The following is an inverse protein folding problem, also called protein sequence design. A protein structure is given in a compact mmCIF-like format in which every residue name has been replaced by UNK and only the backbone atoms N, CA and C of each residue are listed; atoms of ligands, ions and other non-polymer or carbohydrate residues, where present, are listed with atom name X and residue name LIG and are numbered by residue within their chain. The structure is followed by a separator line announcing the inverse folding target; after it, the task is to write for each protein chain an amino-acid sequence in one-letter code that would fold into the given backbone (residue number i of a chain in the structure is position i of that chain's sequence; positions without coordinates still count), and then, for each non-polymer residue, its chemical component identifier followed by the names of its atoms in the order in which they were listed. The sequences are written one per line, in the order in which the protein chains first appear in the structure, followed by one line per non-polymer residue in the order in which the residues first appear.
data_IF_192638357522
#
_entry.id   IF_192638357522
#
_cell.length_a   1.000
_cell.length_b   1.000
_cell.length_c   1.000
_cell.angle_alpha   90.00
_cell.angle_beta   90.00
_cell.angle_gamma   90.00
#
_symmetry.space_group_name_H-M   'P 1'
#
loop_
_entity.id
_entity.type
_entity.pdbx_description
1 polymer ?
#
# COMPACT_ATOMS: atom_id res chain seq x y z
N UNK A 1 -2.60 -16.63 24.80
CA UNK A 1 -3.19 -16.04 24.39
C UNK A 1 -3.00 -16.30 22.64
N UNK A 2 -4.03 -15.81 22.13
CA UNK A 2 -4.02 -15.98 20.64
C UNK A 2 -3.76 -14.93 19.79
N UNK A 3 -3.53 -15.13 18.84
CA UNK A 3 -2.80 -13.74 17.65
C UNK A 3 -3.73 -13.10 17.38
N UNK A 4 -5.26 -13.52 17.12
CA UNK A 4 -6.54 -12.30 16.55
C UNK A 4 -7.51 -12.56 18.03
N UNK A 5 -8.23 -11.10 18.14
CA UNK A 5 -8.96 -10.98 19.05
C UNK A 5 -10.49 -10.27 17.88
N UNK A 6 -11.21 -11.23 18.58
CA UNK A 6 -12.92 -10.68 18.02
C UNK A 6 -14.04 -10.25 18.77
N UNK A 7 -14.00 -8.75 18.75
CA UNK A 7 -15.26 -8.41 19.78
C UNK A 7 -16.66 -9.07 19.28
N UNK A 8 -17.18 -9.09 19.95
CA UNK A 8 -18.53 -10.22 19.99
C UNK A 8 -19.78 -9.36 19.67
N UNK A 9 -19.43 -8.10 19.94
CA UNK A 9 -21.03 -7.16 19.74
C UNK A 9 -20.78 -6.50 18.65
N UNK A 10 -19.56 -5.99 17.93
CA UNK A 10 -19.59 -5.07 16.84
C UNK A 10 -19.08 -6.05 15.12
N UNK A 11 -18.23 -7.19 15.93
CA UNK A 11 -17.76 -8.20 14.96
C UNK A 11 -16.55 -8.10 14.60
N UNK A 12 -15.62 -6.79 15.12
CA UNK A 12 -14.39 -6.31 14.70
C UNK A 12 -13.42 -7.29 14.93
N UNK A 13 -12.67 -7.95 14.00
CA UNK A 13 -11.26 -8.72 14.03
C UNK A 13 -10.34 -7.93 14.35
N UNK A 14 -9.38 -8.12 15.27
CA UNK A 14 -8.24 -7.20 15.24
C UNK A 14 -7.05 -7.96 15.73
N UNK A 15 -5.62 -7.79 15.70
CA UNK A 15 -4.86 -8.31 16.06
C UNK A 15 -4.42 -7.93 17.47
N UNK A 16 -4.47 -9.51 18.16
CA UNK A 16 -4.17 -9.09 19.11
C UNK A 16 -2.58 -9.47 20.45
N UNK A 17 -2.05 -9.76 19.58
CA UNK A 17 -0.61 -9.38 19.60
C UNK A 17 0.32 -9.44 18.74
N UNK A 18 1.60 -8.59 18.43
CA UNK A 18 2.44 -8.54 17.67
C UNK A 18 2.65 -9.36 16.63
N UNK A 19 3.07 -9.79 15.67
CA UNK A 19 3.28 -10.68 14.32
C UNK A 19 4.41 -10.35 13.85
N UNK A 20 5.24 -11.56 14.32
CA UNK A 20 7.14 -11.55 14.30
C UNK A 20 7.34 -11.59 12.71
N UNK A 21 7.69 -10.48 12.16
CA UNK A 21 8.38 -11.33 10.67
C UNK A 21 9.10 -12.01 10.26
N UNK A 22 9.30 -12.82 11.00
CA UNK A 22 10.20 -14.09 11.14
C UNK A 22 9.41 -15.57 10.81
N UNK A 23 8.03 -15.07 11.47
CA UNK A 23 6.73 -16.16 10.99
C UNK A 23 6.81 -16.84 9.96
N UNK A 24 7.23 -18.37 10.16
CA UNK A 24 7.50 -18.99 8.74
C UNK A 24 6.00 -19.19 7.84
N UNK A 25 4.79 -18.80 8.91
CA UNK A 25 3.52 -19.23 8.64
C UNK A 25 2.98 -17.43 8.25
N UNK A 26 2.61 -17.06 6.75
CA UNK A 26 2.18 -16.13 6.48
C UNK A 26 0.42 -15.91 6.29
N UNK A 27 -0.42 -16.68 6.20
CA UNK A 27 -1.76 -16.83 6.12
C UNK A 27 -2.09 -18.17 7.44
N UNK A 28 -3.26 -17.51 7.68
CA UNK A 28 -3.79 -17.79 8.62
C UNK A 28 -5.51 -17.48 8.92
N UNK A 29 -5.91 -19.14 9.18
CA UNK A 29 -7.48 -19.27 8.72
C UNK A 29 -8.13 -19.33 9.94
N UNK A 30 -8.96 -18.43 10.02
CA UNK A 30 -9.97 -17.89 11.41
C UNK A 30 -11.06 -18.25 10.56
N UNK A 31 -11.34 -19.30 11.95
CA UNK A 31 -13.58 -19.41 11.51
C UNK A 31 -13.83 -19.11 12.81
N UNK A 32 -15.09 -18.18 12.38
CA UNK A 32 -16.22 -16.82 13.00
C UNK A 32 -17.46 -18.08 13.23
N UNK A 33 -17.81 -18.15 14.31
CA UNK A 33 -19.22 -18.59 14.51
C UNK A 33 -19.63 -16.74 14.97
N UNK A 34 -21.65 -17.31 15.22
CA UNK A 34 -22.22 -16.36 15.63
C UNK A 34 -23.57 -16.89 16.15
N UNK A 35 -23.79 -16.34 17.42
CA UNK A 35 -24.84 -16.87 18.22
C UNK A 35 -26.02 -15.37 18.19
N UNK A 36 -26.97 -15.87 18.14
CA UNK A 36 -28.17 -14.52 18.04
C UNK A 36 -28.48 -14.39 19.68
N UNK A 37 -29.40 -13.36 19.78
CA UNK A 37 -29.51 -12.83 20.35
C UNK A 37 -30.91 -14.06 21.69
N UNK A 38 -31.35 -15.51 21.09
CA UNK A 38 -32.28 -15.95 21.54
C UNK A 38 -31.42 -17.35 21.63
N UNK A 39 -29.89 -17.30 21.09
CA UNK A 39 -28.87 -18.26 21.76
C UNK A 39 -28.92 -19.16 20.41
N UNK A 40 -29.91 -19.43 19.88
CA UNK A 40 -29.35 -19.84 18.72
C UNK A 40 -28.02 -20.11 17.70
N UNK A 41 -27.38 -20.83 17.62
CA UNK A 41 -25.89 -20.84 16.79
C UNK A 41 -25.98 -21.13 15.32
N UNK A 42 -24.92 -20.03 14.64
CA UNK A 42 -25.11 -20.34 13.14
C UNK A 42 -24.70 -21.51 12.54
N UNK A 43 -25.48 -22.41 11.88
CA UNK A 43 -25.50 -23.74 10.90
C UNK A 43 -23.84 -23.93 10.65
N UNK A 44 -23.28 -22.65 10.04
CA UNK A 44 -22.13 -22.63 9.43
C UNK A 44 -21.53 -21.71 10.00
N UNK A 45 -19.85 -22.16 10.08
CA UNK A 45 -19.12 -20.92 10.04
C UNK A 45 -18.25 -20.14 9.05
N UNK A 46 -18.00 -19.03 9.08
CA UNK A 46 -17.17 -18.16 8.59
C UNK A 46 -15.83 -18.34 8.18
N UNK A 47 -15.53 -18.25 7.18
CA UNK A 47 -13.85 -18.24 7.17
C UNK A 47 -13.34 -17.01 7.04
N UNK A 48 -12.46 -16.94 7.39
CA UNK A 48 -11.48 -15.21 7.33
C UNK A 48 -10.04 -15.53 6.97
N UNK A 49 -9.54 -15.88 5.71
CA UNK A 49 -8.06 -16.30 5.32
C UNK A 49 -7.40 -14.89 5.86
N UNK A 50 -6.49 -14.71 6.71
CA UNK A 50 -5.82 -13.53 7.36
C UNK A 50 -4.33 -13.48 6.57
N UNK A 51 -3.64 -12.69 5.31
CA UNK A 51 -2.45 -13.20 5.37
C UNK A 51 -1.81 -11.80 5.22
N UNK A 52 -0.50 -12.06 5.91
CA UNK A 52 0.92 -10.92 6.41
C UNK A 52 1.52 -10.46 5.28
N UNK A 53 1.62 -9.57 5.20
CA UNK A 53 1.77 -9.09 3.91
C UNK A 53 2.64 -8.57 4.60
N UNK A 54 4.62 -8.10 3.93
CA UNK A 54 5.65 -7.23 4.04
C UNK A 54 5.30 -5.87 3.75
N UNK A 55 4.81 -5.32 4.92
CA UNK A 55 4.96 -4.05 4.14
C UNK A 55 6.16 -2.78 3.44
N UNK A 56 7.07 -3.32 3.89
CA UNK A 56 8.44 -2.80 3.10
C UNK A 56 8.75 -3.31 1.81
N UNK A 57 8.50 -4.06 0.65
CA UNK A 57 8.67 -4.10 -0.05
C UNK A 57 7.86 -3.77 -1.66
N UNK A 58 6.61 -2.77 -1.14
CA UNK A 58 5.78 -2.35 -1.91
C UNK A 58 6.07 -0.80 -2.35
N UNK A 59 7.07 -0.06 -1.41
CA UNK A 59 7.49 1.43 -1.24
C UNK A 59 7.83 1.66 -2.69
N UNK A 60 7.80 2.50 -3.68
CA UNK A 60 8.46 2.73 -5.00
C UNK A 60 9.42 3.64 -4.72
N UNK A 61 10.23 3.07 -5.15
CA UNK A 61 11.99 3.77 -4.70
C UNK A 61 11.63 4.50 -6.46
N UNK A 62 11.97 5.50 -6.45
CA UNK A 62 12.87 6.71 -7.44
C UNK A 62 14.09 6.60 -7.12
N UNK A 63 14.70 6.33 -8.67
CA UNK A 63 16.03 5.53 -8.18
C UNK A 63 16.41 6.75 -9.76
N UNK A 64 17.85 7.22 -9.88
CA UNK A 64 18.32 7.75 -8.27
C UNK A 64 17.04 8.32 -7.18
N UNK A 65 17.52 9.15 -6.22
CA UNK A 65 16.49 9.47 -5.22
C UNK A 65 16.79 11.32 -5.01
N UNK A 66 17.42 11.49 -6.26
CA UNK A 66 17.15 12.82 -6.60
C UNK A 66 18.10 13.23 -7.64
N UNK A 67 17.03 14.33 -8.47
CA UNK A 67 17.51 14.60 -9.81
C UNK A 67 17.69 15.99 -10.01
N UNK A 68 18.74 16.35 -10.35
CA UNK A 68 19.22 17.27 -10.84
C UNK A 68 18.87 18.32 -12.28
N UNK A 69 17.72 18.61 -12.68
CA UNK A 69 17.63 19.13 -14.45
C UNK A 69 17.90 20.63 -14.29
N UNK A 70 18.81 21.16 -15.44
CA UNK A 70 18.90 22.35 -15.97
C UNK A 70 17.82 22.35 -16.89
N UNK A 71 17.07 23.46 -17.10
CA UNK A 71 16.66 23.75 -18.57
C UNK A 71 16.80 25.53 -18.52
N UNK A 72 16.80 25.83 -19.70
CA UNK A 72 16.61 27.06 -20.16
C UNK A 72 15.39 28.01 -20.10
N UNK A 73 15.73 29.11 -19.60
CA UNK A 73 14.66 29.82 -19.41
C UNK A 73 13.67 29.78 -20.63
N UNK A 74 14.46 30.03 -22.28
CA UNK A 74 13.68 30.48 -22.95
C UNK A 74 13.60 29.13 -24.02
N UNK A 75 13.33 27.76 -22.80
CA UNK A 75 12.85 27.09 -23.97
C UNK A 75 11.49 26.43 -24.00
N UNK A 76 10.85 26.04 -24.94
CA UNK A 76 9.56 26.18 -26.40
C UNK A 76 8.68 25.35 -24.16
N UNK A 77 7.04 26.00 -24.01
CA UNK A 77 5.99 24.97 -23.82
C UNK A 77 6.15 23.99 -24.04
N UNK A 78 5.91 22.81 -23.76
CA UNK A 78 6.24 21.21 -23.52
C UNK A 78 7.08 20.55 -23.80
N UNK A 79 8.83 21.28 -23.58
CA UNK A 79 9.77 20.67 -23.38
C UNK A 79 10.01 19.80 -22.13
N UNK A 80 10.24 18.48 -22.30
CA UNK A 80 10.14 17.38 -21.55
C UNK A 80 11.48 17.31 -20.53
N UNK A 81 11.25 17.69 -19.30
CA UNK A 81 12.36 17.82 -18.11
C UNK A 81 12.89 16.27 -18.07
N UNK A 82 12.28 15.07 -17.99
CA UNK A 82 12.80 13.87 -17.98
C UNK A 82 11.88 12.77 -17.79
N UNK A 83 12.55 11.47 -17.95
CA UNK A 83 11.42 10.73 -17.75
C UNK A 83 12.10 9.90 -16.48
N UNK A 84 11.21 9.36 -15.71
CA UNK A 84 11.63 8.85 -14.46
C UNK A 84 10.38 7.07 -14.54
N UNK A 85 11.34 6.16 -14.15
CA UNK A 85 10.71 4.93 -13.84
C UNK A 85 11.03 4.77 -12.36
N UNK A 86 9.51 4.44 -12.07
CA UNK A 86 9.20 3.72 -10.89
C UNK A 86 9.73 2.47 -10.97
N UNK A 87 10.34 1.86 -9.74
CA UNK A 87 10.11 0.66 -9.80
C UNK A 87 10.09 0.28 -7.94
N UNK A 88 8.85 -0.98 -8.71
CA UNK A 88 8.56 -1.48 -7.56
C UNK A 88 8.65 -3.52 -7.63
N UNK A 89 8.88 -3.79 -6.61
CA UNK A 89 9.13 -5.17 -6.64
C UNK A 89 8.39 -6.17 -7.27
N UNK A 90 7.33 -5.41 -8.17
CA UNK A 90 5.96 -6.05 -8.76
C UNK A 90 5.75 -5.59 -10.36
N UNK A 91 6.81 -5.24 -10.27
CA UNK A 91 7.15 -4.35 -11.73
C UNK A 91 6.07 -3.65 -12.32
N UNK A 92 5.46 -2.82 -11.60
CA UNK A 92 4.90 -1.55 -11.96
C UNK A 92 5.60 -0.37 -12.45
N UNK A 93 6.23 -0.21 -13.60
CA UNK A 93 6.75 1.15 -14.45
C UNK A 93 5.82 2.42 -14.78
N UNK A 94 5.87 3.16 -13.40
CA UNK A 94 4.76 4.18 -13.88
C UNK A 94 5.81 5.12 -14.74
N UNK A 95 5.66 5.53 -15.64
CA UNK A 95 6.15 6.74 -16.47
C UNK A 95 5.50 7.96 -16.34
N UNK A 96 6.35 8.57 -15.38
CA UNK A 96 5.75 10.12 -15.08
C UNK A 96 6.96 11.16 -16.16
N UNK A 97 6.45 11.85 -17.02
CA UNK A 97 6.89 13.00 -17.70
C UNK A 97 6.70 14.12 -17.43
N UNK A 98 8.11 15.27 -17.45
CA UNK A 98 7.63 16.01 -16.82
C UNK A 98 7.45 17.64 -17.85
N UNK A 99 6.57 17.95 -17.79
CA UNK A 99 6.24 18.94 -18.24
C UNK A 99 6.74 20.69 -18.22
N UNK A 100 7.39 22.09 -19.23
CA UNK A 100 7.54 23.34 -18.60
C UNK A 100 6.22 23.41 -19.33
N UNK A 101 5.38 24.60 -18.55
CA UNK A 101 4.13 25.00 -18.74
C UNK A 101 4.17 26.67 -18.40
N UNK A 102 4.87 27.09 -20.02
CA UNK A 102 5.47 28.38 -20.39
C UNK A 102 6.46 29.40 -19.80
N UNK A 103 7.24 30.10 -20.32
CA UNK A 103 8.56 31.21 -20.21
C UNK A 103 7.57 31.94 -20.04
N UNK A 104 6.76 32.64 -18.54
CA UNK A 104 6.91 33.99 -18.30
C UNK A 104 6.87 34.08 -16.32
N UNK A 105 8.03 34.11 -16.09
CA UNK A 105 8.49 34.80 -15.41
C UNK A 105 9.50 36.39 -15.88
N UNK A 106 8.51 37.08 -16.12
CA UNK A 106 8.73 38.21 -16.33
C UNK A 106 9.81 38.67 -14.70
N UNK A 107 11.11 39.18 -14.49
CA UNK A 107 11.30 39.50 -14.16
C UNK A 107 13.19 39.92 -14.47
N UNK A 108 13.24 41.41 -14.83
CA UNK A 108 13.86 42.42 -15.48
C UNK A 108 15.70 41.92 -15.60
#
# INVERSE_FOLDING_TARGET
MGLFELDYASGLLRLASHIDERLVEREFRVLIGAKDGGGLLSASNASVIVQVVDSSRNVPKFTPREWNVTVKENSPAGTSIGVFAIENSDAVHFLFVLFICSPSFGIL
#
